data_IF_771380432895
#
_entry.id   IF_771380432895
#
_cell.length_a   1.000
_cell.length_b   1.000
_cell.length_c   1.000
_cell.angle_alpha   90.00
_cell.angle_beta   90.00
_cell.angle_gamma   90.00
#
_symmetry.space_group_name_H-M   'P 1'
#
loop_
_entity.id
_entity.type
_entity.pdbx_description
1 polymer ?
#
# COMPACT_ATOMS: atom_id res chain seq x y z
N UNK A 1 72.28 8.14 24.09
CA UNK A 1 71.58 8.82 23.19
C UNK A 1 70.67 9.40 24.51
N UNK A 2 70.32 10.39 24.38
CA UNK A 2 69.40 11.21 25.51
C UNK A 2 67.85 11.04 24.99
N UNK A 3 67.08 10.26 26.09
CA UNK A 3 65.41 10.36 25.39
C UNK A 3 64.38 11.00 26.69
N UNK A 4 64.56 12.06 26.78
CA UNK A 4 64.05 13.33 27.17
C UNK A 4 62.29 12.40 27.29
N UNK A 5 61.69 12.02 27.81
CA UNK A 5 60.35 11.37 27.82
C UNK A 5 59.34 12.78 28.25
N UNK A 6 58.85 13.47 27.35
CA UNK A 6 57.87 14.48 27.50
C UNK A 6 56.97 14.34 28.38
N UNK A 7 56.98 14.16 29.73
CA UNK A 7 55.58 14.24 30.38
C UNK A 7 54.73 15.79 30.25
N UNK A 8 53.65 15.81 28.98
CA UNK A 8 52.81 16.26 28.90
C UNK A 8 51.91 16.04 29.93
N UNK A 9 51.58 17.56 30.90
CA UNK A 9 50.18 17.79 32.12
C UNK A 9 48.87 16.69 31.42
N UNK A 10 48.74 15.87 32.01
CA UNK A 10 47.33 14.81 31.98
C UNK A 10 46.52 16.00 32.56
N UNK A 11 45.91 16.69 31.80
CA UNK A 11 45.39 17.88 31.71
C UNK A 11 43.85 16.63 31.55
N UNK A 12 43.41 16.53 32.91
CA UNK A 12 42.10 15.68 33.18
C UNK A 12 40.46 16.33 32.59
N UNK A 13 41.08 17.63 31.58
CA UNK A 13 39.81 18.30 30.93
C UNK A 13 39.83 18.30 29.16
N UNK A 14 40.81 17.36 29.10
CA UNK A 14 40.86 16.88 27.57
C UNK A 14 39.47 16.04 27.08
N UNK A 15 38.53 16.49 27.69
CA UNK A 15 36.73 15.90 27.30
C UNK A 15 36.50 15.98 26.09
N UNK A 16 37.15 15.27 25.29
CA UNK A 16 36.53 15.49 23.51
C UNK A 16 36.10 16.12 23.20
N UNK A 17 35.52 16.43 21.90
CA UNK A 17 34.74 17.18 21.40
C UNK A 17 32.93 16.49 21.39
N UNK A 18 32.79 15.07 22.28
CA UNK A 18 32.05 14.51 22.71
C UNK A 18 31.00 15.12 23.75
N UNK A 19 31.99 15.49 24.73
CA UNK A 19 31.96 16.05 26.33
C UNK A 19 30.67 16.74 27.07
N UNK A 20 30.08 17.08 26.15
CA UNK A 20 28.86 18.64 25.72
C UNK A 20 27.75 18.24 24.63
N UNK A 21 27.76 16.72 24.60
CA UNK A 21 26.97 16.46 23.53
C UNK A 21 25.51 16.12 24.14
N UNK A 22 24.42 16.83 24.39
CA UNK A 22 22.76 16.81 24.76
C UNK A 22 22.35 15.87 23.37
N UNK A 23 21.57 14.51 24.03
CA UNK A 23 20.97 13.54 23.61
C UNK A 23 19.65 14.35 22.80
N UNK A 24 20.13 14.11 21.35
CA UNK A 24 19.58 14.99 20.16
C UNK A 24 18.84 13.61 20.01
N UNK A 25 18.69 12.60 19.99
CA UNK A 25 18.12 11.33 19.47
C UNK A 25 16.93 11.53 19.82
N UNK A 26 16.14 11.97 20.91
CA UNK A 26 14.80 11.79 21.65
C UNK A 26 14.15 12.65 20.22
N UNK A 27 14.98 13.96 20.13
CA UNK A 27 13.63 14.72 19.34
C UNK A 27 13.71 14.44 17.56
N UNK A 28 14.57 13.31 17.46
CA UNK A 28 14.55 12.86 15.64
C UNK A 28 14.03 11.72 16.25
N UNK A 29 13.85 10.93 17.31
CA UNK A 29 12.91 9.66 17.19
C UNK A 29 11.56 10.20 17.47
N UNK A 30 11.11 11.37 17.66
CA UNK A 30 9.68 11.58 17.93
C UNK A 30 9.24 12.17 16.57
N UNK A 31 10.44 12.86 15.46
CA UNK A 31 10.06 13.52 14.47
C UNK A 31 10.01 11.70 13.43
N UNK A 32 10.76 10.89 13.09
CA UNK A 32 10.82 9.92 12.89
C UNK A 32 9.39 8.69 13.26
N UNK A 33 9.00 8.76 14.19
CA UNK A 33 7.71 7.98 14.67
C UNK A 33 6.57 9.11 14.19
N UNK A 34 6.57 10.44 14.12
CA UNK A 34 5.25 11.51 13.67
C UNK A 34 5.34 10.72 12.11
N UNK A 35 6.65 10.71 11.44
CA UNK A 35 6.99 10.35 9.93
C UNK A 35 6.28 9.12 9.56
N UNK A 36 6.07 8.46 10.53
CA UNK A 36 5.89 6.66 10.10
C UNK A 36 4.57 6.57 10.73
N UNK A 37 3.99 7.26 11.69
CA UNK A 37 2.38 7.28 11.96
C UNK A 37 1.40 8.20 10.69
N UNK A 38 1.95 9.13 10.58
CA UNK A 38 1.55 10.18 9.26
C UNK A 38 1.48 9.30 8.20
N UNK A 39 2.59 9.16 7.57
CA UNK A 39 2.11 7.52 6.75
C UNK A 39 1.39 6.71 6.69
N UNK A 40 0.86 6.25 7.76
CA UNK A 40 0.63 5.18 8.14
C UNK A 40 -1.24 5.85 8.21
N UNK A 41 -1.59 6.56 8.85
CA UNK A 41 -2.98 7.65 8.73
C UNK A 41 -3.10 7.52 7.37
N UNK A 42 -2.46 7.97 6.64
CA UNK A 42 -2.73 8.26 5.06
C UNK A 42 -3.01 6.89 4.07
N UNK A 43 -2.58 5.81 4.62
CA UNK A 43 -2.26 4.31 3.52
C UNK A 43 -3.53 3.95 4.09
N UNK A 44 -3.56 3.74 5.61
CA UNK A 44 -4.44 3.07 5.81
C UNK A 44 -6.08 3.18 5.67
N UNK A 45 -6.75 4.38 4.95
CA UNK A 45 -7.35 4.17 4.63
C UNK A 45 -8.03 3.90 2.91
N UNK A 46 -6.96 3.07 2.45
CA UNK A 46 -7.13 2.53 1.44
C UNK A 46 -7.47 1.22 1.13
N UNK A 47 -6.82 0.52 2.35
CA UNK A 47 -7.05 -0.61 2.94
C UNK A 47 -8.80 -0.99 3.10
N UNK A 48 -9.36 -0.27 3.99
CA UNK A 48 -10.70 -0.30 3.94
C UNK A 48 -11.58 0.23 2.77
N UNK A 49 -11.21 1.09 1.78
CA UNK A 49 -11.87 1.19 0.53
C UNK A 49 -11.73 -0.08 -0.57
N UNK A 50 -10.78 -0.90 -0.52
CA UNK A 50 -10.06 -2.19 -1.03
C UNK A 50 -11.28 -2.62 -0.52
N UNK A 51 -11.43 -3.10 0.90
CA UNK A 51 -12.37 -4.17 1.08
C UNK A 51 -13.68 -3.61 0.72
N UNK A 52 -14.32 -2.20 0.79
CA UNK A 52 -15.80 -2.08 0.52
C UNK A 52 -15.70 -2.40 -0.75
N UNK A 53 -15.25 -1.65 -1.75
CA UNK A 53 -15.13 -2.47 -3.30
C UNK A 53 -14.90 -4.05 -3.26
N UNK A 54 -14.32 -4.53 -2.14
CA UNK A 54 -14.31 -6.34 -2.67
C UNK A 54 -15.48 -6.48 -2.25
N UNK A 55 -16.04 -5.85 -0.94
CA UNK A 55 -17.37 -6.72 -0.83
C UNK A 55 -18.91 -5.95 -1.71
N UNK A 56 -18.73 -5.50 -2.22
CA UNK A 56 -20.10 -4.47 -3.30
C UNK A 56 -19.34 -4.76 -4.32
N UNK A 57 -18.50 -5.11 -5.14
CA UNK A 57 -18.09 -5.54 -6.41
C UNK A 57 -18.35 -6.53 -6.69
N UNK A 58 -18.22 -7.36 -8.18
CA UNK A 58 -18.05 -8.69 -8.85
C UNK A 58 -16.96 -8.86 -9.50
N UNK A 59 -15.62 -8.88 -8.34
CA UNK A 59 -14.48 -9.58 -8.96
C UNK A 59 -14.44 -10.28 -10.14
N UNK A 60 -15.63 -11.03 -10.56
CA UNK A 60 -15.55 -11.91 -11.51
C UNK A 60 -15.47 -11.49 -13.10
N UNK A 61 -15.55 -9.88 -13.30
CA UNK A 61 -15.66 -9.40 -14.17
C UNK A 61 -13.98 -8.81 -14.52
N UNK A 62 -13.18 -8.80 -13.46
CA UNK A 62 -11.82 -8.80 -13.76
C UNK A 62 -10.85 -9.86 -14.37
N UNK A 63 -11.95 -11.32 -14.08
CA UNK A 63 -11.18 -12.39 -14.49
C UNK A 63 -11.49 -13.29 -15.51
N UNK A 64 -12.78 -12.56 -16.54
CA UNK A 64 -13.59 -12.90 -17.57
C UNK A 64 -14.25 -11.70 -18.22
N UNK A 65 -14.17 -12.32 -19.80
CA UNK A 65 -14.80 -11.61 -20.36
C UNK A 65 -16.60 -11.36 -19.71
N UNK A 66 -16.75 -9.68 -19.92
CA UNK A 66 -18.24 -9.04 -20.24
C UNK A 66 -18.48 -8.81 -21.32
N UNK A 67 -19.76 -8.86 -22.04
CA UNK A 67 -20.43 -8.24 -22.99
C UNK A 67 -20.77 -6.59 -23.03
N UNK A 68 -21.49 -6.43 -24.07
CA UNK A 68 -21.87 -4.50 -23.94
C UNK A 68 -22.81 -4.37 -22.81
N UNK A 69 -23.64 -5.71 -22.78
CA UNK A 69 -24.62 -5.15 -22.15
C UNK A 69 -24.34 -5.15 -20.34
N UNK A 70 -23.00 -6.10 -20.05
CA UNK A 70 -22.17 -6.53 -18.72
C UNK A 70 -22.69 -7.48 -18.42
N UNK A 71 -23.34 -8.67 -19.00
CA UNK A 71 -23.32 -10.08 -18.60
C UNK A 71 -21.79 -10.17 -18.33
N UNK A 72 -21.93 -11.55 -17.68
CA UNK A 72 -20.39 -11.93 -17.54
C UNK A 72 -20.57 -13.67 -17.99
N UNK A 73 -19.80 -14.10 -18.84
CA UNK A 73 -19.41 -14.77 -19.90
C UNK A 73 -19.09 -16.32 -18.64
N UNK A 74 -19.90 -17.18 -18.91
CA UNK A 74 -19.34 -18.87 -18.58
C UNK A 74 -20.37 -18.40 -17.08
N UNK A 75 -21.06 -17.96 -16.65
CA UNK A 75 -22.19 -18.25 -15.15
C UNK A 75 -23.59 -17.31 -15.54
N UNK A 76 -24.07 -17.72 -14.93
CA UNK A 76 -25.65 -17.19 -14.46
C UNK A 76 -25.74 -15.41 -14.04
N UNK A 77 -25.47 -14.49 -15.00
CA UNK A 77 -26.18 -13.50 -14.22
C UNK A 77 -27.65 -13.08 -13.95
N UNK A 78 -27.61 -12.61 -12.64
CA UNK A 78 -28.98 -12.51 -11.98
C UNK A 78 -29.56 -10.91 -11.66
N UNK A 79 -28.76 -10.41 -12.14
CA UNK A 79 -29.03 -8.88 -12.07
C UNK A 79 -29.46 -8.06 -13.47
N UNK A 80 -30.47 -7.45 -13.17
CA UNK A 80 -31.09 -7.04 -14.64
C UNK A 80 -31.14 -5.72 -14.17
N UNK A 81 -30.88 -5.01 -15.54
CA UNK A 81 -30.73 -3.13 -14.90
C UNK A 81 -31.83 -3.14 -15.99
N UNK A 82 -32.80 -1.94 -15.34
CA UNK A 82 -34.26 -1.49 -16.26
C UNK A 82 -33.72 -0.89 -17.56
N UNK A 83 -32.44 0.13 -17.46
CA UNK A 83 -32.23 0.59 -19.04
C UNK A 83 -31.49 0.14 -19.69
N UNK A 84 -31.08 -1.05 -19.53
CA UNK A 84 -30.32 -2.26 -20.60
C UNK A 84 -31.41 -3.61 -20.32
N UNK A 85 -32.16 -3.83 -21.75
CA UNK A 85 -32.83 -4.74 -22.30
C UNK A 85 -31.98 -6.39 -21.95
N UNK A 86 -30.99 -6.46 -22.65
CA UNK A 86 -30.17 -7.74 -22.55
C UNK A 86 -29.88 -8.31 -21.05
N UNK A 87 -29.33 -6.88 -19.79
CA UNK A 87 -28.53 -7.18 -18.92
C UNK A 87 -29.43 -8.31 -17.91
N UNK A 88 -28.62 -9.22 -17.23
CA UNK A 88 -29.07 -10.49 -16.15
C UNK A 88 -29.64 -11.23 -17.10
N UNK A 89 -28.75 -11.33 -18.69
CA UNK A 89 -28.53 -12.95 -19.32
C UNK A 89 -27.70 -14.17 -18.63
N UNK A 90 -28.55 -14.94 -19.19
CA UNK A 90 -27.91 -16.28 -18.46
C UNK A 90 -26.41 -16.64 -19.62
N UNK A 91 -25.32 -16.79 -19.29
CA UNK A 91 -24.34 -16.63 -20.19
C UNK A 91 -23.17 -17.92 -19.84
N UNK A 92 -23.87 -18.65 -18.78
CA UNK A 92 -23.24 -20.32 -18.34
C UNK A 92 -23.00 -20.98 -19.62
N UNK A 93 -23.66 -20.90 -20.80
CA UNK A 93 -22.82 -21.61 -21.72
C UNK A 93 -22.40 -21.16 -22.73
N UNK A 94 -21.61 -19.64 -22.70
CA UNK A 94 -20.87 -19.18 -23.76
C UNK A 94 -19.76 -19.58 -23.72
N UNK A 95 -18.54 -19.63 -24.75
CA UNK A 95 -17.00 -19.42 -24.33
C UNK A 95 -16.27 -18.14 -24.04
N UNK A 96 -15.39 -18.41 -23.13
CA UNK A 96 -14.99 -17.33 -22.48
C UNK A 96 -13.68 -17.28 -23.33
N UNK A 97 -13.58 -16.76 -24.62
CA UNK A 97 -12.43 -16.68 -25.28
C UNK A 97 -12.61 -16.30 -27.11
N UNK A 98 -13.66 -15.78 -27.05
CA UNK A 98 -14.02 -15.36 -28.40
C UNK A 98 -13.25 -14.01 -29.02
N UNK A 99 -12.75 -13.14 -29.69
CA UNK A 99 -12.77 -12.31 -30.53
C UNK A 99 -13.61 -11.50 -30.51
N UNK A 100 -14.62 -10.99 -30.15
CA UNK A 100 -16.12 -10.52 -30.02
C UNK A 100 -16.67 -10.10 -28.49
N UNK A 101 -16.87 -8.79 -29.24
CA UNK A 101 -17.52 -8.07 -27.77
C UNK A 101 -18.99 -8.70 -27.00
N UNK A 102 -19.56 -9.50 -27.47
CA UNK A 102 -20.43 -10.43 -26.96
C UNK A 102 -20.00 -12.13 -26.65
N UNK A 103 -19.97 -12.44 -25.19
CA UNK A 103 -20.50 -13.40 -24.90
C UNK A 103 -22.31 -13.49 -25.39
#
# INVERSE_FOLDING_TARGET
VNGKVLSLPEDDEFAGPTSKRECRDVIFLIIFLAFLGGAWAIFHPQIAFLAFVGLKGDPERLIRGFDQYGNVCGRKNNIKYDAVSNSGQDKSTQPQGGARTDC
#
